data_IF_525803980129
#
_entry.id   IF_525803980129
#
_cell.length_a   1.000
_cell.length_b   1.000
_cell.length_c   1.000
_cell.angle_alpha   90.00
_cell.angle_beta   90.00
_cell.angle_gamma   90.00
#
_symmetry.space_group_name_H-M   'P 1'
#
loop_
_entity.id
_entity.type
_entity.pdbx_description
1 polymer ?
#
# COMPACT_ATOMS: atom_id res chain seq x y z
N UNK A 1 -18.88 1.72 4.86
CA UNK A 1 -18.44 1.06 3.36
C UNK A 1 -16.60 0.06 4.27
N UNK A 2 -16.99 -0.81 3.48
CA UNK A 2 -16.28 -1.93 3.75
C UNK A 2 -14.87 -1.64 4.03
N UNK A 3 -14.20 -1.46 2.70
CA UNK A 3 -12.73 -0.82 2.54
C UNK A 3 -12.81 0.30 4.17
N UNK A 4 -13.80 0.91 4.78
CA UNK A 4 -13.55 1.79 5.85
C UNK A 4 -13.32 0.76 6.93
N UNK A 5 -13.87 0.33 7.26
CA UNK A 5 -14.21 -0.88 8.54
C UNK A 5 -12.99 -1.79 8.69
N UNK A 6 -12.52 -2.02 7.20
CA UNK A 6 -11.42 -3.13 7.50
C UNK A 6 -9.68 -2.14 7.55
N UNK A 7 -10.09 -0.94 7.20
CA UNK A 7 -8.73 0.01 7.44
C UNK A 7 -8.68 0.29 8.60
N UNK A 8 -9.65 0.51 9.19
CA UNK A 8 -9.46 0.96 11.38
C UNK A 8 -8.83 -0.30 11.63
N UNK A 9 -9.69 -1.27 11.40
CA UNK A 9 -8.90 -2.64 11.82
C UNK A 9 -7.58 -3.10 11.50
N UNK A 10 -6.93 -2.53 10.30
CA UNK A 10 -5.62 -2.83 9.46
C UNK A 10 -4.95 -2.05 10.32
N UNK A 11 -5.26 -0.66 10.91
CA UNK A 11 -4.61 0.57 11.63
C UNK A 11 -4.34 0.32 12.75
N UNK A 12 -5.26 -0.32 13.09
CA UNK A 12 -4.65 -0.86 14.95
C UNK A 12 -3.81 -1.92 14.79
N UNK A 13 -3.98 -3.21 14.10
CA UNK A 13 -3.25 -4.22 14.30
C UNK A 13 -2.24 -4.33 13.91
N UNK A 14 -1.82 -3.59 12.66
CA UNK A 14 -0.43 -3.20 11.92
C UNK A 14 0.01 -2.13 12.58
N UNK A 15 -0.42 -1.09 13.31
CA UNK A 15 0.12 -0.21 14.09
C UNK A 15 1.09 -0.73 15.88
N UNK A 16 -0.15 -1.59 16.12
CA UNK A 16 0.41 -2.48 17.47
C UNK A 16 1.89 -4.09 16.99
N UNK A 17 1.55 -4.15 15.68
CA UNK A 17 2.59 -4.67 15.37
C UNK A 17 3.90 -4.23 14.74
N UNK A 18 4.09 -2.64 14.46
CA UNK A 18 4.93 -2.11 13.80
C UNK A 18 5.65 -2.01 15.48
N UNK A 19 5.04 -1.58 16.70
CA UNK A 19 5.87 -1.53 17.50
C UNK A 19 6.63 -2.12 17.88
N UNK A 20 5.79 -3.75 17.65
CA UNK A 20 6.93 -4.94 18.24
C UNK A 20 7.65 -5.40 17.13
N UNK A 21 8.04 -5.17 15.81
CA UNK A 21 8.35 -6.10 14.44
C UNK A 21 9.10 -4.81 13.92
N UNK A 22 9.04 -3.56 14.10
CA UNK A 22 9.78 -2.26 13.60
C UNK A 22 9.09 -2.41 11.92
N UNK A 23 9.22 -0.95 11.51
CA UNK A 23 8.90 -0.53 10.43
C UNK A 23 8.90 -1.42 8.85
N UNK A 24 10.01 -1.85 8.98
CA UNK A 24 10.35 -2.22 7.37
C UNK A 24 9.36 -4.35 7.59
N UNK A 25 9.59 -4.85 8.90
CA UNK A 25 8.98 -5.98 8.72
C UNK A 25 7.37 -5.41 8.85
N UNK A 26 6.58 -4.50 9.10
CA UNK A 26 5.54 -4.11 9.26
C UNK A 26 4.92 -3.63 7.76
N UNK A 27 6.08 -3.14 7.04
CA UNK A 27 5.90 -2.60 5.59
C UNK A 27 5.44 -4.12 4.87
N UNK A 28 6.32 -5.48 5.18
CA UNK A 28 6.48 -6.40 4.18
C UNK A 28 5.17 -7.06 4.17
N UNK A 29 5.14 -7.17 5.71
CA UNK A 29 3.59 -7.51 5.62
C UNK A 29 1.94 -6.89 5.04
N UNK A 30 1.79 -5.59 5.21
CA UNK A 30 0.76 -5.18 4.00
C UNK A 30 1.02 -5.05 3.18
N UNK A 31 2.90 -5.41 1.82
CA UNK A 31 2.33 -5.19 0.96
C UNK A 31 2.62 -6.56 0.22
N UNK A 32 2.91 -7.58 1.64
CA UNK A 32 2.23 -9.23 1.04
C UNK A 32 0.92 -9.31 1.27
N UNK A 33 -0.04 -8.84 2.09
CA UNK A 33 -1.61 -8.83 1.99
C UNK A 33 -2.05 -8.09 0.80
N UNK A 34 -1.70 -6.71 0.51
CA UNK A 34 -1.70 -6.29 -0.65
C UNK A 34 -1.62 -6.86 -2.06
N UNK A 35 -0.53 -7.57 -1.87
CA UNK A 35 -0.52 -8.53 -3.38
C UNK A 35 -1.25 -9.52 -3.42
N UNK A 36 -1.56 -10.56 -2.12
CA UNK A 36 -2.43 -11.28 -2.62
C UNK A 36 -4.07 -10.90 -2.68
N UNK A 37 -4.07 -9.44 -2.18
CA UNK A 37 -5.46 -8.96 -3.09
C UNK A 37 -5.78 -8.54 -3.88
N UNK A 38 -4.66 -8.17 -4.74
CA UNK A 38 -4.63 -7.74 -6.60
C UNK A 38 -4.35 -9.31 -6.95
N UNK A 39 -3.99 -9.82 -6.64
CA UNK A 39 -4.24 -11.24 -7.37
C UNK A 39 -5.24 -12.01 -7.41
N UNK A 40 -5.81 -12.18 -6.17
CA UNK A 40 -7.30 -12.53 -6.15
C UNK A 40 -8.22 -10.90 -7.16
N UNK A 41 -8.04 -10.06 -7.67
CA UNK A 41 -8.37 -8.94 -8.26
C UNK A 41 -8.62 -9.75 -9.44
N UNK A 42 -7.58 -10.30 -10.06
CA UNK A 42 -6.61 -10.46 -11.24
C UNK A 42 -7.71 -11.29 -12.00
N UNK A 43 -7.90 -12.04 -11.09
CA UNK A 43 -8.52 -13.66 -10.86
C UNK A 43 -10.05 -13.34 -10.37
N UNK A 44 -11.00 -12.52 -10.36
CA UNK A 44 -12.04 -11.80 -10.22
C UNK A 44 -13.22 -12.31 -11.21
N UNK A 45 -14.15 -13.34 -10.74
CA UNK A 45 -14.86 -13.76 -11.94
C UNK A 45 -17.08 -13.23 -11.46
N UNK A 46 -17.12 -13.11 -10.24
CA UNK A 46 -18.59 -12.52 -9.86
C UNK A 46 -17.91 -11.30 -9.05
N UNK A 47 -18.62 -10.53 -8.50
CA UNK A 47 -18.72 -9.32 -7.42
C UNK A 47 -18.63 -9.42 -6.22
N UNK A 48 -18.86 -10.80 -5.71
CA UNK A 48 -18.65 -10.78 -4.19
C UNK A 48 -16.96 -10.73 -4.22
N UNK A 49 -16.15 -11.20 -4.88
CA UNK A 49 -14.41 -11.32 -4.72
C UNK A 49 -14.13 -9.75 -4.93
N UNK A 50 -15.03 -8.74 -5.07
CA UNK A 50 -14.83 -7.25 -5.11
C UNK A 50 -15.30 -6.45 -3.63
N UNK A 51 -15.70 -7.70 -2.98
CA UNK A 51 -16.05 -6.98 -1.16
C UNK A 51 -14.97 -8.16 -0.97
N UNK A 52 -14.62 -9.28 -1.39
CA UNK A 52 -13.59 -10.20 -0.61
C UNK A 52 -12.22 -9.03 -0.63
N UNK A 53 -11.67 -8.48 -2.02
CA UNK A 53 -10.38 -7.32 -2.08
C UNK A 53 -11.35 -6.19 -1.46
N UNK A 54 -12.05 -5.52 -1.02
CA UNK A 54 -11.96 -4.52 -0.31
C UNK A 54 -11.53 -4.65 0.77
N UNK A 55 -12.06 -5.85 1.10
CA UNK A 55 -11.84 -6.13 2.89
C UNK A 55 -9.88 -6.53 3.04
N UNK A 56 -9.32 -7.01 2.28
CA UNK A 56 -8.02 -7.12 2.06
C UNK A 56 -7.38 -5.95 1.82
N UNK A 57 -7.79 -5.36 0.69
CA UNK A 57 -7.44 -4.33 0.71
C UNK A 57 -7.50 -2.74 1.83
N UNK A 58 -8.88 -2.68 2.26
CA UNK A 58 -8.17 -1.80 3.52
C UNK A 58 -8.24 -2.27 4.66
N UNK A 59 -7.79 -3.24 4.87
CA UNK A 59 -6.85 -4.03 6.08
C UNK A 59 -5.39 -3.17 5.20
N UNK A 60 -4.61 -3.70 4.62
CA UNK A 60 -3.92 -3.93 4.18
C UNK A 60 -3.04 -2.22 3.60
N UNK A 61 -4.01 -1.64 3.26
CA UNK A 61 -3.60 0.05 2.87
C UNK A 61 -3.74 0.92 4.23
N UNK A 62 -4.92 0.61 4.77
CA UNK A 62 -4.83 1.14 6.68
C UNK A 62 -3.93 0.83 7.48
N UNK A 63 -3.36 -0.62 7.56
CA UNK A 63 -1.60 -1.10 7.88
C UNK A 63 -0.54 -0.28 7.31
N UNK A 64 -0.68 -0.06 6.24
CA UNK A 64 0.29 0.60 5.38
C UNK A 64 0.51 2.19 5.96
N UNK A 65 -0.85 2.96 6.37
CA UNK A 65 -0.44 4.36 6.04
C UNK A 65 -0.11 4.68 7.88
N UNK A 66 -0.83 3.89 8.52
CA UNK A 66 -0.52 3.66 9.70
C UNK A 66 1.53 3.38 9.99
N UNK A 67 1.73 2.57 9.47
CA UNK A 67 2.87 1.71 9.97
C UNK A 67 4.10 2.77 8.88
N UNK A 68 4.23 3.84 7.76
CA UNK A 68 4.86 4.60 6.87
C UNK A 68 5.53 5.60 7.36
N UNK A 69 4.91 6.13 8.30
CA UNK A 69 5.79 7.77 9.35
C UNK A 69 6.25 7.44 10.26
N UNK A 70 6.22 6.06 11.05
CA UNK A 70 7.16 5.60 12.50
C UNK A 70 8.26 5.16 11.24
N UNK A 71 8.01 4.59 10.23
CA UNK A 71 9.41 3.89 9.47
C UNK A 71 10.10 4.66 8.37
N UNK A 72 9.70 6.14 8.02
CA UNK A 72 10.34 6.78 7.87
C UNK A 72 11.15 7.66 8.98
N UNK A 73 10.78 7.82 10.21
CA UNK A 73 11.31 8.14 11.63
C UNK A 73 12.28 6.78 11.61
N UNK A 74 12.03 5.57 11.91
CA UNK A 74 13.18 4.54 12.21
C UNK A 74 14.22 4.37 11.11
N UNK A 75 14.18 4.78 9.50
CA UNK A 75 14.98 4.89 8.49
C UNK A 75 16.08 5.90 8.63
N UNK A 76 15.34 7.46 8.74
CA UNK A 76 16.09 8.70 8.37
C UNK A 76 16.42 9.42 9.51
N UNK A 77 15.70 8.99 10.86
CA UNK A 77 15.77 10.15 11.91
C UNK A 77 14.79 11.15 12.12
N UNK A 78 14.16 11.84 12.82
CA UNK A 78 12.86 12.76 13.21
C UNK A 78 13.67 14.10 12.64
N UNK A 79 14.64 14.48 13.11
CA UNK A 79 14.82 15.90 12.08
C UNK A 79 14.61 16.46 10.78
N UNK A 80 14.20 15.76 9.79
CA UNK A 80 13.59 16.26 8.53
C UNK A 80 12.51 15.21 8.20
N UNK A 81 12.03 14.39 9.30
CA UNK A 81 10.68 13.31 9.46
C UNK A 81 9.49 14.34 8.49
N UNK A 82 9.43 15.70 8.67
CA UNK A 82 8.09 16.44 8.27
C UNK A 82 8.54 16.35 6.81
N UNK A 83 9.68 16.56 6.03
CA UNK A 83 10.00 16.83 5.38
C UNK A 83 9.83 15.36 4.10
N UNK A 84 10.44 14.37 4.52
CA UNK A 84 10.52 13.18 3.87
C UNK A 84 9.37 12.33 3.93
N UNK A 85 8.61 12.20 4.44
CA UNK A 85 7.14 11.63 5.07
C UNK A 85 6.26 12.46 4.10
N UNK A 86 6.50 13.96 3.89
CA UNK A 86 5.68 14.99 2.65
C UNK A 86 5.95 14.48 1.41
N UNK A 87 7.05 14.07 1.03
CA UNK A 87 7.58 13.75 -0.07
C UNK A 87 6.73 12.14 -0.22
N UNK A 88 6.99 11.65 0.56
CA UNK A 88 5.91 10.37 0.16
C UNK A 88 4.72 10.53 0.23
N UNK A 89 4.04 11.26 1.48
CA UNK A 89 2.44 11.70 0.55
C UNK A 89 2.29 12.14 -0.38
N UNK A 90 3.11 12.83 -0.70
CA UNK A 90 2.96 13.64 -2.57
C UNK A 90 2.99 13.05 -3.50
N UNK A 91 3.86 11.88 -3.36
CA UNK A 91 4.54 10.77 -4.41
C UNK A 91 3.12 10.23 -4.37
N UNK A 92 2.21 9.59 -3.54
CA UNK A 92 1.12 8.95 -3.12
C UNK A 92 -0.52 9.69 -3.72
N UNK A 93 -0.42 11.07 -3.29
CA UNK A 93 -1.30 11.58 -3.77
C UNK A 93 -1.55 11.94 -5.55
N UNK A 94 -0.55 12.31 -6.13
CA UNK A 94 -0.09 11.80 -7.34
C UNK A 94 -0.49 10.46 -7.66
N UNK A 95 -0.22 9.67 -7.76
CA UNK A 95 -0.54 8.34 -7.64
C UNK A 95 -2.24 7.77 -7.90
N UNK A 96 -2.99 8.33 -6.04
CA UNK A 96 -4.74 8.73 -6.18
C UNK A 96 -5.50 9.61 -7.10
N UNK A 97 -4.54 10.38 -7.79
CA UNK A 97 -5.27 11.65 -8.59
C UNK A 97 -4.71 10.74 -10.40
N UNK A 98 -3.41 10.00 -10.50
CA UNK A 98 -3.45 9.61 -11.94
C UNK A 98 -4.42 8.35 -11.77
N UNK A 99 -4.35 7.27 -10.81
CA UNK A 99 -4.88 6.16 -10.99
C UNK A 99 -6.55 5.88 -11.60
N UNK A 100 -7.64 6.95 -11.15
CA UNK A 100 -8.49 6.59 -11.74
C UNK A 100 -8.87 7.10 -12.94
N UNK A 101 -8.17 8.21 -13.82
CA UNK A 101 -7.71 8.73 -14.88
C UNK A 101 -6.99 7.84 -15.37
N UNK A 102 -6.32 7.03 -15.29
CA UNK A 102 -5.54 5.62 -16.06
C UNK A 102 -6.67 4.71 -16.33
N UNK A 103 -7.49 4.19 -15.26
CA UNK A 103 -8.16 3.11 -15.30
C UNK A 103 -9.14 3.45 -16.29
N UNK A 104 -10.03 4.36 -15.73
CA UNK A 104 -11.05 5.25 -16.83
C UNK A 104 -10.52 5.29 -18.20
N UNK A 105 -9.67 5.51 -18.53
CA UNK A 105 -9.02 5.69 -20.02
C UNK A 105 -8.95 4.44 -20.55
N UNK A 106 -8.23 3.48 -19.98
CA UNK A 106 -7.71 1.83 -20.73
C UNK A 106 -8.69 1.31 -20.28
N UNK A 107 -10.31 1.53 -19.51
CA UNK A 107 -11.54 0.88 -20.08
C UNK A 107 -12.32 1.03 -21.28
N UNK A 108 -12.20 2.64 -21.42
CA UNK A 108 -12.74 3.25 -22.75
C UNK A 108 -11.89 2.51 -23.91
N UNK A 109 -10.76 2.29 -24.10
CA UNK A 109 -10.11 1.90 -24.75
C UNK A 109 -10.24 0.33 -25.13
N UNK A 110 -10.38 -0.14 -23.97
CA UNK A 110 -10.11 -1.95 -24.08
C UNK A 110 -11.16 -2.45 -23.53
N UNK A 111 -12.23 -1.84 -23.48
CA UNK A 111 -12.94 -2.64 -22.48
C UNK A 111 -13.28 -3.23 -21.47
N UNK A 112 -12.09 -3.15 -20.92
CA UNK A 112 -11.91 -4.26 -19.28
C UNK A 112 -10.76 -3.42 -18.57
N UNK A 113 -10.57 -3.93 -17.34
CA UNK A 113 -10.60 -3.05 -16.70
C UNK A 113 -8.64 -4.23 -15.96
N UNK A 114 -8.76 -5.90 -17.19
CA UNK A 114 -7.68 -6.21 -16.28
C UNK A 114 -6.30 -5.75 -17.01
N UNK A 115 -6.07 -4.45 -17.99
CA UNK A 115 -4.46 -3.99 -18.32
C UNK A 115 -3.65 -3.80 -17.15
N UNK A 116 -4.82 -2.29 -16.84
CA UNK A 116 -4.85 -1.34 -15.57
C UNK A 116 -4.44 -2.87 -14.67
N UNK A 117 -5.49 -3.21 -13.66
CA UNK A 117 -4.79 -4.02 -13.01
C UNK A 117 -4.10 -5.04 -12.96
N UNK A 118 -3.24 -5.53 -13.77
CA UNK A 118 -2.07 -6.34 -14.39
C UNK A 118 -1.08 -5.13 -13.79
N UNK A 119 -0.98 -4.13 -14.33
CA UNK A 119 -0.34 -3.16 -14.51
C UNK A 119 0.34 -2.21 -13.26
N UNK A 120 -1.05 -2.19 -12.29
CA UNK A 120 -1.16 -2.35 -10.87
C UNK A 120 -0.35 -3.37 -9.90
N UNK A 121 -0.88 -4.32 -10.45
CA UNK A 121 -0.01 -4.80 -9.59
C UNK A 121 1.64 -5.66 -9.83
N UNK A 122 1.89 -5.15 -10.82
CA UNK A 122 3.26 -5.02 -11.28
C UNK A 122 4.26 -3.79 -10.98
N UNK A 123 3.48 -2.63 -10.56
CA UNK A 123 4.11 -1.68 -10.12
C UNK A 123 3.94 -2.18 -8.22
N UNK A 124 3.33 -3.12 -7.40
CA UNK A 124 3.21 -3.37 -6.10
C UNK A 124 4.01 -4.45 -6.36
N UNK A 125 4.69 -5.03 -7.24
CA UNK A 125 5.87 -6.11 -7.00
C UNK A 125 6.80 -5.51 -7.04
N UNK A 126 7.01 -4.20 -7.74
CA UNK A 126 8.28 -3.11 -7.97
C UNK A 126 8.06 -2.60 -6.35
N UNK A 127 7.56 -1.96 -6.05
CA UNK A 127 7.26 -1.52 -4.33
C UNK A 127 7.66 -2.30 -3.68
N UNK A 128 6.60 -3.95 -3.41
CA UNK A 128 7.56 -4.96 -2.70
C UNK A 128 8.60 -5.20 -2.51
N UNK A 129 9.68 -5.57 -3.93
CA UNK A 129 10.69 -5.62 -4.17
C UNK A 129 11.66 -4.69 -3.36
N UNK A 130 11.51 -3.28 -4.19
CA UNK A 130 12.19 -2.26 -2.79
C UNK A 130 11.86 -2.00 -1.57
N UNK A 131 11.08 -2.77 -0.59
CA UNK A 131 11.17 -2.69 0.67
C UNK A 131 11.98 -3.48 1.26
N UNK A 132 12.62 -4.36 0.49
CA UNK A 132 13.54 -5.63 0.70
C UNK A 132 15.01 -4.40 1.08
N UNK A 133 14.92 -3.72 0.19
CA UNK A 133 16.11 -2.90 -0.37
C UNK A 133 16.23 -2.05 0.91
N UNK A 134 14.96 -1.67 1.75
CA UNK A 134 15.19 -0.81 2.82
C UNK A 134 16.60 -0.68 3.75
N UNK A 135 17.37 0.34 4.17
CA UNK A 135 18.35 0.17 5.16
C UNK A 135 17.93 1.36 5.79
N UNK A 136 18.03 0.97 7.14
CA UNK A 136 18.51 2.42 7.90
C UNK A 136 19.64 3.08 7.59
N UNK A 137 19.72 4.39 7.19
CA UNK A 137 20.94 5.33 7.22
C UNK A 137 21.84 5.01 8.61
N UNK A 138 23.41 4.88 7.79
CA UNK A 138 24.03 4.82 9.00
C UNK A 138 24.47 6.19 10.12
N UNK A 139 23.89 5.91 11.35
CA UNK A 139 24.68 7.13 12.32
C UNK A 139 23.30 8.10 12.56
N UNK A 140 21.91 7.87 12.59
CA UNK A 140 21.00 8.50 12.88
C UNK A 140 20.37 7.56 14.22
N UNK A 141 20.65 8.45 14.86
CA UNK A 141 20.20 8.01 16.27
C UNK A 141 19.24 9.52 16.68
#
# INVERSE_FOLDING_TARGET
STIGGASIVGRLTMGAANDRIGGKRSLIICFSILMCGFFCLLTARGTWMLFVFAIVYGFAHGGFFTVMSPTVAELFGTVSHGALFGIVLFCGTIGAAAGPILAGYTFDLTGSYQPIFMAMTGLLAVGFSLVFLLRPVAGVK
#
